data_IF_266414827822
#
_entry.id   IF_266414827822
#
_cell.length_a   1.000
_cell.length_b   1.000
_cell.length_c   1.000
_cell.angle_alpha   90.00
_cell.angle_beta   90.00
_cell.angle_gamma   90.00
#
_symmetry.space_group_name_H-M   'P 1'
#
loop_
_entity.id
_entity.type
_entity.pdbx_description
1 polymer ?
#
# COMPACT_ATOMS: atom_id res chain seq x y z
N UNK A 1 5.63 3.22 4.75
CA UNK A 1 5.33 4.98 5.71
C UNK A 1 5.46 5.57 4.63
N UNK A 2 4.78 6.93 4.76
CA UNK A 2 4.86 8.30 3.87
C UNK A 2 5.37 9.70 4.77
N UNK A 3 6.11 10.47 4.21
CA UNK A 3 6.54 11.74 4.67
C UNK A 3 6.90 11.27 6.64
N UNK A 4 7.24 10.30 6.93
CA UNK A 4 7.59 9.91 8.16
C UNK A 4 6.49 9.42 9.24
N UNK A 5 5.13 8.97 8.96
CA UNK A 5 3.79 8.26 8.95
C UNK A 5 3.71 7.22 8.64
N UNK A 6 3.06 6.26 9.53
CA UNK A 6 2.89 5.24 9.04
C UNK A 6 1.52 5.14 8.57
N UNK A 7 1.15 4.62 7.20
CA UNK A 7 -0.29 4.17 7.45
C UNK A 7 -0.60 2.99 6.65
N UNK A 8 -0.15 1.97 7.17
CA UNK A 8 -0.34 0.77 7.09
C UNK A 8 0.34 -0.30 7.79
N UNK A 9 -0.27 -1.38 8.66
CA UNK A 9 0.65 -2.22 9.38
C UNK A 9 -0.41 -3.19 9.81
N UNK A 10 -0.08 -4.52 8.86
CA UNK A 10 -1.11 -6.41 9.43
C UNK A 10 0.88 -6.98 8.98
N UNK A 11 0.18 -8.57 9.62
CA UNK A 11 0.80 -9.17 9.18
C UNK A 11 1.55 -9.56 7.87
N UNK A 12 2.79 -9.66 7.79
CA UNK A 12 3.03 -9.58 6.22
C UNK A 12 2.45 -10.21 4.97
N UNK A 13 2.10 -11.98 5.45
CA UNK A 13 1.16 -12.20 4.31
C UNK A 13 0.18 -11.54 4.37
N UNK A 14 -0.92 -10.85 4.98
CA UNK A 14 -1.78 -10.31 5.17
C UNK A 14 -1.22 -8.47 4.11
N UNK A 15 -0.73 -7.77 4.36
CA UNK A 15 0.09 -6.73 3.78
C UNK A 15 0.58 -6.73 2.11
N UNK A 16 0.79 -8.46 1.33
CA UNK A 16 0.91 -8.69 0.38
C UNK A 16 -0.22 -9.30 -0.50
N UNK A 17 -0.96 -10.08 0.30
CA UNK A 17 -2.41 -10.65 0.21
C UNK A 17 -3.52 -9.60 -0.19
N UNK A 18 -3.38 -8.58 0.73
CA UNK A 18 -4.61 -7.38 1.01
C UNK A 18 -4.35 -6.41 1.43
N UNK A 19 -3.73 -5.60 0.57
CA UNK A 19 -2.60 -4.52 0.92
C UNK A 19 -4.10 -3.22 0.77
N UNK A 20 -4.68 -2.28 1.89
CA UNK A 20 -6.10 -1.73 1.91
C UNK A 20 -5.64 -0.34 1.85
N UNK A 21 -4.03 0.21 1.97
CA UNK A 21 -4.11 1.60 1.85
C UNK A 21 -3.36 1.82 0.55
N UNK A 22 -4.03 2.99 -0.55
CA UNK A 22 -3.80 2.84 -1.64
C UNK A 22 -2.09 3.02 -1.94
N UNK A 23 -1.70 4.43 -1.41
CA UNK A 23 0.15 3.93 -1.05
C UNK A 23 0.70 2.65 -0.99
N UNK A 24 0.30 1.51 -0.19
CA UNK A 24 0.60 0.15 -0.29
C UNK A 24 0.64 0.01 -1.27
N UNK A 25 -1.24 -0.17 -1.86
CA UNK A 25 -1.08 -0.94 -3.11
C UNK A 25 -0.06 -0.55 -4.23
N UNK A 26 0.25 0.81 -4.58
CA UNK A 26 1.21 1.54 -5.16
C UNK A 26 2.69 0.82 -5.43
N UNK A 27 3.16 0.96 -4.29
CA UNK A 27 4.40 0.59 -3.61
C UNK A 27 4.47 -1.34 -3.94
N UNK A 28 3.49 -1.79 -3.90
CA UNK A 28 3.85 -3.28 -3.85
C UNK A 28 3.50 -3.52 -5.67
N UNK A 29 2.91 -2.87 -6.42
CA UNK A 29 2.79 -2.79 -7.72
C UNK A 29 3.89 -2.30 -8.61
N UNK A 30 4.86 -1.63 -7.71
CA UNK A 30 5.97 -1.23 -8.52
C UNK A 30 7.32 -2.80 -8.27
N UNK A 31 6.66 -3.82 -7.18
CA UNK A 31 7.83 -4.92 -7.38
C UNK A 31 8.01 -5.37 -8.46
N UNK A 32 9.28 -5.80 -8.86
CA UNK A 32 9.47 -6.42 -10.21
C UNK A 32 9.25 -7.46 -10.76
N UNK A 33 8.71 -8.23 -11.23
CA UNK A 33 8.93 -9.62 -11.19
C UNK A 33 9.52 -10.44 -12.51
N UNK A 34 10.02 -11.59 -12.23
CA UNK A 34 11.26 -12.33 -13.07
C UNK A 34 10.41 -12.58 -14.55
N UNK A 35 9.20 -12.12 -15.04
CA UNK A 35 9.00 -12.51 -16.38
C UNK A 35 9.29 -11.11 -17.12
N UNK A 36 10.19 -10.93 -18.11
CA UNK A 36 10.05 -9.83 -18.91
C UNK A 36 8.75 -9.47 -20.01
N UNK A 37 7.73 -10.37 -19.85
CA UNK A 37 6.91 -9.91 -20.94
C UNK A 37 5.73 -9.13 -20.17
N UNK A 38 5.53 -10.29 -18.95
CA UNK A 38 4.78 -9.58 -17.56
C UNK A 38 5.31 -8.10 -17.21
N UNK A 39 6.30 -8.15 -16.90
CA UNK A 39 6.88 -7.10 -16.33
C UNK A 39 7.00 -5.70 -17.53
N UNK A 40 7.31 -5.76 -18.52
CA UNK A 40 6.84 -4.73 -19.88
C UNK A 40 5.41 -3.98 -19.93
N UNK A 41 4.99 -5.10 -19.49
CA UNK A 41 2.89 -4.94 -19.81
C UNK A 41 2.50 -4.46 -18.35
N UNK A 42 3.21 -4.77 -17.40
CA UNK A 42 2.78 -4.05 -15.89
C UNK A 42 2.23 -2.96 -15.67
N UNK A 43 0.85 -2.64 -15.26
CA UNK A 43 0.17 -1.52 -14.97
C UNK A 43 0.69 -1.18 -13.40
N UNK A 44 1.60 0.29 -13.33
CA UNK A 44 2.10 0.66 -12.02
C UNK A 44 0.89 1.41 -11.39
N UNK A 45 0.50 1.12 -10.31
CA UNK A 45 -0.70 2.28 -9.35
C UNK A 45 0.15 3.28 -9.13
N UNK A 46 -0.37 4.06 -9.80
CA UNK A 46 0.26 5.82 -9.37
C UNK A 46 -0.36 6.04 -7.26
N UNK A 47 -0.22 6.85 -7.05
CA UNK A 47 -0.73 7.33 -5.39
C UNK A 47 -0.44 8.82 -5.59
N UNK A 48 -1.83 9.22 -5.47
CA UNK A 48 -1.17 10.88 -5.22
C UNK A 48 -1.04 10.84 -3.86
N UNK A 49 -0.13 12.25 -3.41
CA UNK A 49 0.05 12.46 -1.88
C UNK A 49 -1.17 13.69 -1.56
N UNK A 50 -1.37 14.31 -2.40
CA UNK A 50 -2.46 15.10 -2.35
C UNK A 50 -4.17 14.65 -1.73
N UNK A 51 -4.30 13.27 -1.83
CA UNK A 51 -5.56 12.68 -1.34
C UNK A 51 -5.26 12.43 -0.19
N UNK A 52 -3.92 12.34 0.44
CA UNK A 52 -3.94 11.67 1.63
C UNK A 52 -4.42 12.64 2.95
N UNK A 53 -5.28 11.89 4.00
CA UNK A 53 -5.78 13.12 4.91
C UNK A 53 -4.84 13.70 5.83
N UNK A 54 -4.88 14.96 6.21
CA UNK A 54 -4.26 15.65 7.04
C UNK A 54 -4.15 15.09 7.84
N UNK A 55 -5.77 14.69 9.18
CA UNK A 55 -5.88 14.94 10.37
C UNK A 55 -6.52 13.53 10.37
N UNK A 56 -6.21 12.57 9.77
CA UNK A 56 -6.51 11.08 9.45
C UNK A 56 -6.17 9.96 11.28
N UNK A 57 -6.62 9.06 11.37
CA UNK A 57 -6.46 8.19 12.51
C UNK A 57 -6.47 6.95 11.63
N UNK A 58 -5.39 6.52 12.97
CA UNK A 58 -5.01 4.55 12.55
C UNK A 58 -5.72 4.03 13.15
N UNK A 59 -6.46 3.04 11.97
CA UNK A 59 -7.59 2.34 12.67
C UNK A 59 -7.34 0.88 12.43
N UNK A 60 -7.64 0.27 13.19
CA UNK A 60 -7.87 -1.25 12.93
C UNK A 60 -8.99 -1.74 12.16
N UNK A 61 -9.12 -2.12 11.19
CA UNK A 61 -10.22 -2.65 10.17
C UNK A 61 -10.40 -4.05 9.90
N UNK A 62 -9.10 -4.90 10.36
CA UNK A 62 -10.00 -6.16 10.56
C UNK A 62 -8.05 -6.92 11.83
N UNK A 63 -8.32 -8.05 12.17
CA UNK A 63 -7.76 -8.23 13.30
C UNK A 63 -6.12 -8.18 12.88
N UNK A 64 -5.34 -7.45 14.10
CA UNK A 64 -4.32 -6.98 12.91
C UNK A 64 -3.69 -6.42 12.37
N UNK A 65 -4.78 -5.52 11.56
CA UNK A 65 -4.85 -5.03 10.59
C UNK A 65 -4.88 -3.30 10.41
N UNK A 66 -4.53 -2.93 10.39
CA UNK A 66 -4.55 -1.11 10.88
C UNK A 66 -3.96 -0.63 9.52
N UNK A 67 -4.95 0.71 9.17
CA UNK A 67 -4.80 1.50 7.79
C UNK A 67 -4.93 2.85 8.46
N UNK A 68 -4.39 3.67 8.18
CA UNK A 68 -4.55 4.81 8.39
C UNK A 68 -5.53 6.07 7.02
N UNK A 69 -6.37 6.56 7.61
CA UNK A 69 -7.82 6.96 7.09
C UNK A 69 -8.24 8.48 7.68
#
# INVERSE_FOLDING_TARGET
MIQGKMVELAPTSELFNNPLHPYTKSLLSAVPVPDPFYERNKIILDFDINTLATNGFFEEVMQGHFVYK
#
